data_IF_325850304707
#
_entry.id   IF_325850304707
#
_cell.length_a   1.000
_cell.length_b   1.000
_cell.length_c   1.000
_cell.angle_alpha   90.00
_cell.angle_beta   90.00
_cell.angle_gamma   90.00
#
_symmetry.space_group_name_H-M   'P 1'
#
loop_
_entity.id
_entity.type
_entity.pdbx_description
1 polymer ?
#
# COMPACT_ATOMS: atom_id res chain seq x y z
N UNK A 1 -17.57 20.03 -40.04
CA UNK A 1 -16.55 21.18 -38.96
C UNK A 1 -17.19 21.24 -37.39
N UNK A 2 -18.43 21.10 -37.18
CA UNK A 2 -18.97 21.49 -36.06
C UNK A 2 -18.82 19.60 -35.02
N UNK A 3 -18.59 18.53 -35.96
CA UNK A 3 -18.60 17.32 -35.14
C UNK A 3 -17.24 16.89 -34.99
N UNK A 4 -16.27 17.47 -35.19
CA UNK A 4 -15.10 16.62 -34.76
C UNK A 4 -14.79 17.91 -33.26
N UNK A 5 -15.14 18.72 -33.01
CA UNK A 5 -14.61 19.58 -32.02
C UNK A 5 -15.82 18.60 -30.66
N UNK A 6 -16.76 18.33 -31.19
CA UNK A 6 -17.40 18.00 -29.71
C UNK A 6 -17.10 16.27 -29.45
N UNK A 7 -16.60 15.44 -30.67
CA UNK A 7 -16.17 14.43 -30.46
C UNK A 7 -14.69 14.30 -29.29
N UNK A 8 -13.84 15.62 -29.98
CA UNK A 8 -12.30 15.87 -29.17
C UNK A 8 -12.63 16.17 -27.88
N UNK A 9 -13.80 17.30 -27.59
CA UNK A 9 -13.60 18.08 -26.04
C UNK A 9 -14.69 16.70 -25.24
N UNK A 10 -15.42 15.84 -25.90
CA UNK A 10 -15.83 14.61 -25.13
C UNK A 10 -14.50 13.90 -24.84
N UNK A 11 -13.89 13.17 -25.57
CA UNK A 11 -12.57 12.49 -25.49
C UNK A 11 -11.81 12.99 -25.08
N UNK A 12 -11.81 14.20 -24.48
CA UNK A 12 -10.59 15.25 -23.56
C UNK A 12 -11.13 14.87 -22.12
N UNK A 13 -12.96 14.94 -21.99
CA UNK A 13 -12.96 14.97 -20.51
C UNK A 13 -13.17 13.48 -19.88
N UNK A 14 -13.17 12.27 -21.05
CA UNK A 14 -13.47 11.27 -20.62
C UNK A 14 -12.12 10.23 -20.36
N UNK A 15 -11.09 11.18 -20.82
CA UNK A 15 -9.75 10.76 -20.23
C UNK A 15 -9.36 11.54 -19.06
N UNK A 16 -9.56 12.39 -18.91
CA UNK A 16 -9.97 13.57 -17.21
C UNK A 16 -10.26 12.50 -16.35
N UNK A 17 -11.63 12.03 -16.23
CA UNK A 17 -12.07 11.24 -15.67
C UNK A 17 -11.90 10.02 -15.02
N UNK A 18 -11.25 9.55 -16.19
CA UNK A 18 -10.75 8.16 -16.31
C UNK A 18 -9.21 8.50 -15.02
N UNK A 19 -8.44 9.37 -15.73
CA UNK A 19 -7.58 8.82 -14.87
C UNK A 19 -7.59 9.60 -13.21
N UNK A 20 -8.69 10.59 -13.13
CA UNK A 20 -8.70 11.11 -11.68
C UNK A 20 -9.41 10.09 -10.76
N UNK A 21 -10.21 9.28 -11.50
CA UNK A 21 -11.07 7.72 -11.02
C UNK A 21 -9.86 6.84 -10.46
N UNK A 22 -9.05 6.48 -11.63
CA UNK A 22 -8.29 5.98 -11.24
C UNK A 22 -6.94 6.65 -9.66
N UNK A 23 -6.71 7.63 -9.90
CA UNK A 23 -5.69 8.34 -8.82
C UNK A 23 -6.82 8.11 -7.38
N UNK A 24 -8.05 8.33 -7.77
CA UNK A 24 -8.70 8.08 -6.28
C UNK A 24 -9.23 6.90 -5.77
N UNK A 25 -8.84 5.28 -6.74
CA UNK A 25 -8.70 4.48 -6.23
C UNK A 25 -7.94 3.96 -5.65
N UNK A 26 -6.53 4.83 -6.66
CA UNK A 26 -5.43 3.99 -5.85
C UNK A 26 -5.16 4.51 -4.62
N UNK A 27 -5.10 5.97 -4.78
CA UNK A 27 -5.47 6.73 -2.77
C UNK A 27 -5.99 6.10 -2.04
N UNK A 28 -7.34 5.54 -2.12
CA UNK A 28 -8.04 5.24 -1.48
C UNK A 28 -7.75 3.35 -1.05
N UNK A 29 -6.95 2.79 -2.05
CA UNK A 29 -6.32 1.02 -1.94
C UNK A 29 -5.66 1.48 -0.72
N UNK A 30 -4.54 2.41 -1.03
CA UNK A 30 -2.81 2.64 -0.31
C UNK A 30 -3.78 2.58 1.20
N UNK A 31 -4.56 3.59 0.96
CA UNK A 31 -5.34 3.95 2.84
C UNK A 31 -5.64 3.03 3.23
N UNK A 32 -6.53 2.14 2.76
CA UNK A 32 -7.54 0.91 3.03
C UNK A 32 -6.17 -0.11 3.36
N UNK A 33 -5.37 -0.54 2.52
CA UNK A 33 -3.87 -1.18 3.03
C UNK A 33 -2.93 -0.42 4.03
N UNK A 34 -2.78 0.56 4.36
CA UNK A 34 -2.36 0.88 5.63
C UNK A 34 -3.21 1.05 6.70
N UNK A 35 -4.21 1.36 6.76
CA UNK A 35 -5.42 0.87 8.08
C UNK A 35 -4.96 -0.98 8.27
N UNK A 36 -5.28 -1.41 6.89
CA UNK A 36 -5.53 -3.13 7.36
C UNK A 36 -3.62 -3.46 7.97
N UNK A 37 -3.06 -3.21 7.51
CA UNK A 37 -1.80 -3.08 8.08
C UNK A 37 -1.43 -3.06 9.20
N UNK A 38 -1.80 -1.82 10.01
CA UNK A 38 -1.82 -1.37 11.21
C UNK A 38 -2.85 -1.95 11.77
N UNK A 39 -3.93 -2.66 11.66
CA UNK A 39 -4.85 -3.37 12.28
C UNK A 39 -4.64 -4.58 12.64
N UNK A 40 -3.97 -5.32 11.45
CA UNK A 40 -3.21 -7.01 11.35
C UNK A 40 -2.20 -6.67 12.56
N UNK A 41 -1.10 -5.64 12.38
CA UNK A 41 -0.04 -5.56 13.22
C UNK A 41 -0.83 -5.35 15.05
N UNK A 42 -1.71 -4.45 15.47
CA UNK A 42 -2.64 -4.64 16.36
C UNK A 42 -2.98 -5.76 16.95
N UNK A 43 -4.06 -6.45 15.99
CA UNK A 43 -4.53 -7.66 16.09
C UNK A 43 -3.40 -8.89 16.70
N UNK A 44 -2.07 -9.13 15.95
CA UNK A 44 -1.37 -10.06 16.46
C UNK A 44 -0.57 -9.68 17.63
N UNK A 45 -0.52 -8.19 18.06
CA UNK A 45 0.13 -7.76 19.42
C UNK A 45 -0.87 -8.11 20.05
N UNK A 46 -2.53 -8.21 20.37
CA UNK A 46 -3.23 -8.16 21.03
C UNK A 46 -3.29 -9.82 21.55
N UNK A 47 -3.42 -10.68 20.09
CA UNK A 47 -2.74 -12.12 19.89
C UNK A 47 -1.89 -12.63 21.17
N UNK A 48 -1.09 -12.16 21.05
CA UNK A 48 0.41 -12.21 21.56
C UNK A 48 0.04 -11.95 23.07
N UNK A 49 -0.95 -10.93 23.54
CA UNK A 49 -1.10 -10.75 24.75
C UNK A 49 -1.93 -11.72 25.45
N UNK A 50 -3.04 -12.33 24.49
CA UNK A 50 -3.92 -13.35 25.25
C UNK A 50 -3.50 -14.57 25.39
N UNK A 51 -3.02 -14.93 24.30
CA UNK A 51 -2.20 -16.45 24.15
C UNK A 51 -0.66 -16.75 24.69
N UNK A 52 0.09 -16.02 24.84
CA UNK A 52 1.02 -16.07 25.71
C UNK A 52 1.78 -15.99 26.84
N UNK A 53 0.43 -14.77 27.40
CA UNK A 53 1.15 -14.81 28.48
C UNK A 53 1.87 -13.48 29.19
N UNK A 54 1.75 -12.88 30.16
CA UNK A 54 2.28 -11.30 30.01
C UNK A 54 4.05 -11.96 30.43
N UNK A 55 4.55 -12.64 30.79
CA UNK A 55 6.37 -12.75 30.28
C UNK A 55 6.87 -12.86 29.25
N UNK A 56 6.18 -13.76 28.34
CA UNK A 56 6.60 -13.69 27.45
C UNK A 56 5.79 -12.71 25.72
N UNK A 57 4.63 -12.06 26.41
CA UNK A 57 4.21 -11.11 25.12
C UNK A 57 5.29 -10.10 24.90
N UNK A 58 6.35 -9.37 25.63
CA UNK A 58 7.11 -8.33 25.39
C UNK A 58 8.13 -9.07 23.54
N UNK A 59 8.49 -10.50 24.05
CA UNK A 59 9.93 -11.06 23.35
C UNK A 59 9.30 -11.55 21.64
N UNK A 60 7.57 -11.40 21.99
CA UNK A 60 7.08 -11.71 20.42
C UNK A 60 6.69 -10.57 19.77
N UNK A 61 6.50 -9.61 20.45
CA UNK A 61 6.47 -7.89 19.95
C UNK A 61 7.95 -7.97 19.34
N UNK A 62 8.46 -8.00 19.82
CA UNK A 62 10.24 -7.67 19.22
C UNK A 62 10.37 -8.62 18.16
N UNK A 63 10.01 -9.70 18.32
CA UNK A 63 10.01 -10.78 16.95
C UNK A 63 9.02 -10.41 15.63
N UNK A 64 8.05 -9.96 16.02
CA UNK A 64 7.03 -9.01 15.16
C UNK A 64 7.55 -7.76 14.51
N UNK A 65 8.33 -7.06 15.21
CA UNK A 65 8.52 -6.14 14.83
C UNK A 65 9.96 -5.74 14.09
N UNK A 66 10.93 -7.27 14.45
CA UNK A 66 12.09 -7.75 13.43
C UNK A 66 11.29 -8.28 12.18
N UNK A 67 10.67 -8.76 12.25
CA UNK A 67 9.81 -9.43 11.26
C UNK A 67 9.29 -8.28 10.15
N UNK A 68 8.58 -7.54 10.53
CA UNK A 68 8.36 -6.50 9.82
C UNK A 68 9.51 -5.12 9.44
N UNK A 69 10.34 -4.92 10.25
CA UNK A 69 12.11 -4.48 9.56
C UNK A 69 12.16 -5.29 8.11
N UNK A 70 12.94 -6.65 8.33
CA UNK A 70 13.26 -7.71 7.46
C UNK A 70 12.36 -7.10 6.39
N UNK A 71 11.28 -7.63 6.08
CA UNK A 71 9.94 -7.12 4.99
C UNK A 71 10.10 -5.84 4.67
N UNK A 72 10.25 -4.50 5.56
CA UNK A 72 10.62 -3.16 4.86
C UNK A 72 11.91 -2.82 4.37
N UNK A 73 12.71 -3.65 4.76
CA UNK A 73 14.46 -3.45 4.21
C UNK A 73 14.31 -4.17 2.70
N UNK A 74 13.42 -5.91 2.67
CA UNK A 74 13.30 -6.67 1.40
C UNK A 74 12.95 -5.99 0.98
N UNK A 75 11.50 -4.89 0.85
CA UNK A 75 10.66 -4.17 0.19
C UNK A 75 11.42 -3.06 -0.44
N UNK A 76 12.40 -2.07 0.37
CA UNK A 76 13.25 -1.42 -0.06
C UNK A 76 14.45 -1.81 -1.36
N UNK A 77 14.78 -3.28 -0.67
CA UNK A 77 15.99 -3.47 -2.04
C UNK A 77 15.43 -3.40 -2.76
N UNK A 78 14.32 -4.11 -3.25
CA UNK A 78 13.18 -4.69 -4.11
C UNK A 78 13.14 -3.40 -5.06
N UNK A 79 12.45 -2.23 -4.39
CA UNK A 79 12.16 -1.33 -5.15
C UNK A 79 13.44 -0.50 -5.70
N UNK A 80 14.35 -0.59 -4.76
CA UNK A 80 15.34 0.11 -5.38
C UNK A 80 16.84 -0.94 -6.78
N UNK A 81 16.25 -2.07 -6.51
CA UNK A 81 16.39 -2.78 -7.83
C UNK A 81 16.32 -2.95 -8.89
N UNK A 82 15.05 -3.11 -8.36
CA UNK A 82 13.42 -2.53 -9.43
C UNK A 82 13.88 -1.71 -10.69
N UNK A 83 13.81 -0.16 -9.80
CA UNK A 83 14.57 0.82 -10.42
C UNK A 83 15.69 1.00 -11.23
N UNK A 84 16.74 0.12 -10.60
CA UNK A 84 18.22 0.18 -11.45
C UNK A 84 17.48 -0.97 -12.90
N UNK A 85 16.65 -1.04 -13.54
CA UNK A 85 16.46 -2.22 -14.25
C UNK A 85 15.73 -1.37 -15.34
N UNK A 86 14.93 -0.16 -15.20
CA UNK A 86 14.40 0.88 -16.26
C UNK A 86 15.31 2.10 -16.77
N UNK A 87 16.49 1.51 -16.23
CA UNK A 87 18.23 2.97 -16.46
C UNK A 87 18.37 2.28 -17.55
N UNK A 88 18.44 1.09 -18.53
CA UNK A 88 19.09 0.53 -19.09
C UNK A 88 18.42 0.07 -20.56
#
# INVERSE_FOLDING_TARGET
MDEEEKTVERNVKEFDFEDILRKVLIAFVVIMLAVATWGLYTSLNDLIRIWIGYKYAPLYRALLNLAVLAIAIYLLNLLVRGRREKQR
#
